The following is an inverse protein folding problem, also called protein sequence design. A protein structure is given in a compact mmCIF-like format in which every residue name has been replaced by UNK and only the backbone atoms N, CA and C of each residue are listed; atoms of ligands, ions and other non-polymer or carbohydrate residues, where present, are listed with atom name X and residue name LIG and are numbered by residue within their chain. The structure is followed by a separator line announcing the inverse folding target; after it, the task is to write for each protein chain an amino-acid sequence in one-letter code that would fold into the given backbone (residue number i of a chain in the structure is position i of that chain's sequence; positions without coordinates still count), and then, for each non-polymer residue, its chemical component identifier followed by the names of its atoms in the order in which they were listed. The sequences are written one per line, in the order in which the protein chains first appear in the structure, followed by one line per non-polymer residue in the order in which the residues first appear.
data_IF_110576017502
#
_entry.id   IF_110576017502
#
_cell.length_a   1.000
_cell.length_b   1.000
_cell.length_c   1.000
_cell.angle_alpha   90.00
_cell.angle_beta   90.00
_cell.angle_gamma   90.00
#
_symmetry.space_group_name_H-M   'P 1'
#
loop_
_entity.id
_entity.type
_entity.pdbx_description
1 polymer ?
#
# COMPACT_ATOMS: atom_id res chain seq x y z
N UNK A 1 -32.54 -1.88 3.09
CA UNK A 1 -32.85 -3.45 2.23
C UNK A 1 -31.39 -3.71 2.46
N UNK A 2 -30.77 -4.57 2.84
CA UNK A 2 -29.61 -5.56 2.18
C UNK A 2 -29.00 -6.48 1.38
N UNK A 3 -28.06 -5.98 0.90
CA UNK A 3 -27.33 -6.74 -0.49
C UNK A 3 -27.30 -8.07 0.09
N UNK A 4 -27.40 -8.51 -1.11
CA UNK A 4 -26.76 -10.00 -1.13
C UNK A 4 -25.47 -10.79 -0.71
N UNK A 5 -24.72 -11.53 -0.62
CA UNK A 5 -23.89 -11.94 -0.11
C UNK A 5 -22.86 -11.91 -2.15
N UNK A 6 -21.94 -11.38 -1.83
CA UNK A 6 -21.10 -11.46 -2.78
C UNK A 6 -21.15 -10.58 -3.81
N UNK A 7 -22.51 -9.70 -3.35
CA UNK A 7 -22.72 -8.25 -4.46
C UNK A 7 -21.86 -7.06 -3.93
N UNK A 8 -20.97 -7.22 -3.04
CA UNK A 8 -20.72 -6.28 -2.71
C UNK A 8 -18.82 -6.19 -2.91
N UNK A 9 -18.68 -7.74 -2.97
CA UNK A 9 -17.26 -7.99 -2.81
C UNK A 9 -17.16 -8.12 -4.90
N UNK A 10 -18.20 -8.51 -5.51
CA UNK A 10 -18.06 -8.16 -6.86
C UNK A 10 -18.08 -6.87 -7.25
N UNK A 11 -18.52 -5.87 -6.75
CA UNK A 11 -18.66 -4.55 -7.00
C UNK A 11 -17.64 -3.48 -6.41
N UNK A 12 -16.81 -4.26 -5.35
CA UNK A 12 -15.31 -3.91 -4.37
C UNK A 12 -14.16 -4.33 -6.15
N UNK A 13 -14.19 -5.64 -6.34
CA UNK A 13 -13.45 -6.35 -6.93
C UNK A 13 -13.24 -5.56 -8.26
N UNK A 14 -14.65 -5.00 -8.63
CA UNK A 14 -14.58 -4.14 -10.47
C UNK A 14 -13.92 -2.82 -9.67
N UNK A 15 -13.99 -2.21 -8.79
CA UNK A 15 -13.62 -0.59 -8.44
C UNK A 15 -12.04 -0.98 -7.90
N UNK A 16 -11.65 -2.05 -7.65
CA UNK A 16 -10.16 -2.27 -7.97
C UNK A 16 -9.25 -2.10 -9.00
N UNK A 17 -9.82 -3.31 -9.45
CA UNK A 17 -9.26 -3.41 -11.16
C UNK A 17 -9.12 -2.36 -12.34
N UNK A 18 -10.45 -1.15 -11.83
CA UNK A 18 -10.58 -0.07 -12.77
C UNK A 18 -9.46 0.98 -12.32
N UNK A 19 -9.09 1.06 -11.38
CA UNK A 19 -8.17 1.92 -10.12
C UNK A 19 -6.80 1.76 -10.16
N UNK A 20 -5.83 2.68 -10.30
CA UNK A 20 -4.14 2.40 -9.80
C UNK A 20 -4.00 2.97 -8.52
N UNK A 21 -4.55 3.37 -7.41
CA UNK A 21 -4.45 3.83 -6.49
C UNK A 21 -3.88 2.80 -5.61
N UNK A 22 -2.54 3.38 -4.76
CA UNK A 22 -1.89 2.47 -3.75
C UNK A 22 -3.53 2.16 -2.65
N UNK A 23 -3.68 0.83 -2.12
CA UNK A 23 -4.45 0.16 -1.62
C UNK A 23 -3.75 0.39 -0.24
N UNK A 24 -2.31 0.15 0.03
CA UNK A 24 -1.53 0.23 1.41
C UNK A 24 -1.32 2.15 1.95
N UNK A 25 -1.96 2.05 3.04
CA UNK A 25 -1.86 3.36 3.59
C UNK A 25 0.28 4.15 3.65
N UNK A 26 0.07 5.03 2.59
CA UNK A 26 1.74 5.70 2.67
C UNK A 26 2.08 5.79 4.26
N UNK A 27 2.18 6.36 5.54
CA UNK A 27 2.46 6.34 6.68
C UNK A 27 2.91 5.48 7.18
N UNK A 28 2.01 4.41 7.66
CA UNK A 28 1.98 3.08 8.33
C UNK A 28 3.22 2.03 6.86
N UNK A 29 3.71 2.39 5.35
CA UNK A 29 4.39 1.80 4.83
C UNK A 29 5.33 2.57 5.15
N UNK A 30 5.59 3.67 5.00
CA UNK A 30 6.97 4.84 5.22
C UNK A 30 7.62 4.36 6.93
N UNK A 31 6.54 3.89 7.71
CA UNK A 31 7.29 3.40 8.89
C UNK A 31 7.89 2.04 8.82
N UNK A 32 7.31 0.78 8.41
CA UNK A 32 7.72 -0.50 7.73
C UNK A 32 9.24 -0.45 7.17
N UNK A 33 8.87 0.37 6.20
CA UNK A 33 10.08 0.62 5.00
C UNK A 33 11.59 0.88 6.34
N UNK A 34 11.37 1.97 6.78
CA UNK A 34 12.04 2.59 7.75
C UNK A 34 12.84 1.47 8.99
N UNK A 35 11.67 0.73 9.68
CA UNK A 35 11.56 -0.40 10.43
C UNK A 35 12.78 -1.38 9.83
N UNK A 36 12.63 -1.82 8.91
CA UNK A 36 13.28 -2.71 8.24
C UNK A 36 14.86 -2.78 7.58
N UNK A 37 14.59 -1.35 7.48
CA UNK A 37 16.10 -0.48 7.26
C UNK A 37 17.07 -0.42 8.00
N UNK A 38 16.49 -0.25 9.32
CA UNK A 38 17.12 0.14 10.71
C UNK A 38 17.83 -1.10 10.69
N UNK A 39 17.55 -2.32 10.70
CA UNK A 39 18.02 -3.57 10.79
C UNK A 39 19.36 -3.61 10.44
N UNK A 40 19.34 -3.01 8.93
CA UNK A 40 20.62 -2.88 8.14
C UNK A 40 21.44 -2.41 8.04
N UNK A 41 21.34 -0.94 8.29
CA UNK A 41 21.83 0.16 8.70
C UNK A 41 21.23 1.23 9.61
N UNK A 42 21.65 1.82 10.68
CA UNK A 42 21.31 2.79 11.25
C UNK A 42 21.18 4.81 10.88
N UNK A 43 20.56 5.21 10.79
CA UNK A 43 20.33 6.71 10.20
C UNK A 43 20.60 6.93 8.72
N UNK A 44 19.84 5.38 8.01
CA UNK A 44 19.72 6.03 6.86
C UNK A 44 18.22 6.70 6.38
N UNK A 45 18.44 7.52 5.60
CA UNK A 45 17.29 8.44 5.00
C UNK A 45 17.19 7.61 3.55
N UNK A 46 15.71 8.26 3.47
CA UNK A 46 15.01 7.77 2.12
C UNK A 46 14.52 9.14 1.51
N UNK A 47 14.88 9.02 -0.05
CA UNK A 47 14.46 9.87 -0.76
C UNK A 47 12.52 9.76 -1.05
N UNK A 48 11.48 10.79 -0.74
CA UNK A 48 10.37 10.83 -0.72
C UNK A 48 9.86 9.44 -1.74
N UNK A 49 11.00 10.37 -3.68
CA UNK A 49 10.98 9.21 -4.39
C UNK A 49 10.62 7.58 -4.48
N UNK A 50 11.94 7.69 -3.37
CA UNK A 50 12.41 5.62 -3.32
C UNK A 50 11.40 4.72 -2.54
N UNK A 51 10.32 6.02 -1.28
CA UNK A 51 9.39 5.05 -0.74
C UNK A 51 8.16 4.97 -1.28
N UNK A 52 8.05 5.68 -2.34
CA UNK A 52 6.71 5.34 -3.88
C UNK A 52 7.09 4.26 -4.40
N UNK A 53 8.49 4.30 -4.69
CA UNK A 53 9.07 3.10 -5.81
C UNK A 53 8.84 1.83 -4.78
N UNK A 54 9.09 1.83 -3.66
CA UNK A 54 8.64 0.61 -3.44
C UNK A 54 7.37 0.11 -2.52
N UNK A 55 6.66 0.88 -2.32
CA UNK A 55 4.90 0.76 -2.58
C UNK A 55 4.58 0.12 -3.40
N UNK A 56 4.50 1.14 -4.99
CA UNK A 56 4.54 0.19 -6.15
C UNK A 56 4.63 -0.59 -6.23
N UNK A 57 6.51 -1.36 -6.37
CA UNK A 57 6.72 -2.77 -6.38
C UNK A 57 6.06 -3.75 -5.88
N UNK A 58 5.50 -3.23 -4.62
CA UNK A 58 5.27 -4.75 -3.30
C UNK A 58 3.47 -4.54 -3.64
N UNK A 59 2.89 -3.48 -4.48
CA UNK A 59 1.49 -3.51 -4.49
C UNK A 59 1.58 -4.37 -5.45
#
# INVERSE_FOLDING_TARGET
HRYRPGTVALREIRRYQKSTELLIRKLPFQRLVREIAQDFKTDLRFQSSAVMALQEASE
#
